data_IF_267180655645
#
_entry.id   IF_267180655645
#
_cell.length_a   1.000
_cell.length_b   1.000
_cell.length_c   1.000
_cell.angle_alpha   90.00
_cell.angle_beta   90.00
_cell.angle_gamma   90.00
#
_symmetry.space_group_name_H-M   'P 1'
#
loop_
_entity.id
_entity.type
_entity.pdbx_description
1 polymer ?
#
# COMPACT_ATOMS: atom_id res chain seq x y z
N UNK A 1 -5.99 -0.60 11.47
CA UNK A 1 -4.46 -0.16 11.93
C UNK A 1 -3.34 -0.83 10.31
N UNK A 2 -4.03 -1.79 9.26
CA UNK A 2 -3.37 -2.15 8.31
C UNK A 2 -2.88 -0.52 7.30
N UNK A 3 -4.35 -0.05 6.56
CA UNK A 3 -4.45 1.34 6.46
C UNK A 3 -3.49 1.95 6.75
N UNK A 4 -2.67 2.68 7.98
CA UNK A 4 -1.88 3.56 8.60
C UNK A 4 -0.72 2.99 8.37
N UNK A 5 -0.29 1.70 8.65
CA UNK A 5 0.64 1.03 8.31
C UNK A 5 1.27 1.16 6.86
N UNK A 6 0.38 0.35 5.88
CA UNK A 6 0.37 0.76 4.70
C UNK A 6 1.16 2.47 4.30
N UNK A 7 -0.19 3.21 4.87
CA UNK A 7 0.51 4.71 4.10
C UNK A 7 1.84 5.20 4.95
N UNK A 8 1.99 4.92 5.45
CA UNK A 8 2.96 5.02 6.29
C UNK A 8 4.72 4.18 5.73
N UNK A 9 3.94 2.97 5.49
CA UNK A 9 5.20 2.14 4.56
C UNK A 9 5.63 2.98 3.52
N UNK A 10 4.47 3.27 2.54
CA UNK A 10 4.71 3.87 1.42
C UNK A 10 5.28 5.48 1.10
N UNK A 11 5.22 6.11 2.64
CA UNK A 11 5.49 7.33 2.62
C UNK A 11 7.26 7.30 2.91
N UNK A 12 7.58 5.63 3.65
CA UNK A 12 9.27 6.23 4.06
C UNK A 12 10.13 5.27 3.18
N UNK A 13 9.39 4.02 2.72
CA UNK A 13 10.18 3.33 1.79
C UNK A 13 9.89 3.43 0.36
N UNK A 14 8.79 4.60 -0.25
CA UNK A 14 8.76 4.61 -1.33
C UNK A 14 7.87 3.42 -2.39
N UNK A 15 7.33 3.33 -3.23
CA UNK A 15 6.85 2.30 -3.86
C UNK A 15 7.09 1.06 -3.44
N UNK A 16 6.43 0.27 -3.46
CA UNK A 16 6.46 -1.29 -2.97
C UNK A 16 5.86 -2.47 -3.68
N UNK A 17 6.21 -3.63 -3.76
CA UNK A 17 5.74 -4.53 -4.26
C UNK A 17 4.17 -5.06 -3.67
N UNK A 18 3.49 -5.17 -4.07
CA UNK A 18 2.34 -5.81 -3.69
C UNK A 18 2.46 -7.31 -2.83
N UNK A 19 2.96 -7.70 -3.31
CA UNK A 19 3.21 -9.21 -2.78
C UNK A 19 4.31 -8.90 -1.96
N UNK A 20 4.18 -9.67 -1.22
CA UNK A 20 4.97 -9.08 0.41
C UNK A 20 4.89 -8.19 1.31
N UNK A 21 3.74 -7.07 1.07
CA UNK A 21 3.24 -6.02 2.28
C UNK A 21 2.86 -6.59 3.34
N UNK A 22 2.45 -7.93 3.35
CA UNK A 22 1.39 -8.92 4.32
C UNK A 22 2.58 -9.33 5.33
N UNK A 23 3.62 -9.89 4.76
CA UNK A 23 5.12 -10.54 5.54
C UNK A 23 5.37 -9.13 6.17
N UNK A 24 5.52 -8.80 5.08
CA UNK A 24 6.69 -6.85 5.96
C UNK A 24 5.93 -5.83 6.34
N UNK A 25 4.49 -6.06 6.66
CA UNK A 25 4.32 -5.47 7.68
C UNK A 25 3.50 -6.28 9.01
N UNK A 26 3.35 -7.74 8.89
CA UNK A 26 3.38 -8.26 10.25
C UNK A 26 2.02 -8.49 10.16
N UNK A 27 1.24 -8.22 8.63
CA UNK A 27 -0.22 -8.24 8.44
C UNK A 27 -0.79 -9.65 7.91
N UNK A 28 -2.16 -9.53 8.05
CA UNK A 28 -3.01 -10.74 7.32
C UNK A 28 -3.04 -10.50 5.82
N UNK A 29 -2.75 -10.86 4.91
CA UNK A 29 -2.93 -10.96 3.83
C UNK A 29 -4.63 -10.16 2.99
N UNK A 30 -5.55 -11.08 3.52
CA UNK A 30 -6.60 -10.30 3.45
C UNK A 30 -6.96 -9.00 3.76
N UNK A 31 -6.35 -8.90 4.74
CA UNK A 31 -6.54 -7.38 5.33
C UNK A 31 -5.57 -6.44 4.53
N UNK A 32 -4.34 -6.61 4.25
CA UNK A 32 -3.70 -5.72 3.29
C UNK A 32 -4.19 -5.61 2.11
N UNK A 33 -4.87 -6.61 1.32
CA UNK A 33 -5.69 -6.47 0.48
C UNK A 33 -6.96 -5.54 0.34
N UNK A 34 -7.64 -5.69 1.15
CA UNK A 34 -8.71 -5.20 1.41
C UNK A 34 -8.50 -3.56 1.75
N UNK A 35 -7.35 -3.31 2.85
CA UNK A 35 -7.01 -2.10 3.08
C UNK A 35 -6.29 -1.33 1.60
N UNK A 36 -5.68 -1.81 0.89
CA UNK A 36 -5.13 -1.48 -0.44
C UNK A 36 -6.12 -1.17 -1.35
N UNK A 37 -7.04 -1.86 -1.48
CA UNK A 37 -8.72 -1.59 -2.42
C UNK A 37 -9.16 -0.57 -2.43
N UNK A 38 -9.83 -0.33 -1.04
CA UNK A 38 -9.69 0.79 -0.03
C UNK A 38 -9.14 2.40 -0.25
N UNK A 39 -7.91 2.39 -0.40
CA UNK A 39 -6.80 3.44 -0.26
C UNK A 39 -6.93 3.43 -1.92
N UNK A 40 -6.51 2.71 -2.84
CA UNK A 40 -7.28 3.02 -3.92
C UNK A 40 -8.34 3.65 -4.48
N UNK A 41 -9.59 3.02 -4.01
CA UNK A 41 -11.13 3.65 -4.04
C UNK A 41 -11.22 5.14 -3.25
N UNK A 42 -9.92 5.34 -2.39
CA UNK A 42 -10.37 7.09 -2.14
C UNK A 42 -9.25 8.03 -2.34
N UNK A 43 -8.51 7.33 -3.56
CA UNK A 43 -7.21 8.03 -4.35
C UNK A 43 -6.42 8.77 -3.63
N UNK A 44 -6.10 7.35 -2.26
CA UNK A 44 -4.57 8.02 -1.52
C UNK A 44 -3.56 7.17 -1.70
N UNK A 45 -3.29 5.66 -3.04
CA UNK A 45 -2.43 5.22 -3.45
C UNK A 45 -2.98 5.32 -4.70
N UNK A 46 -1.96 4.63 -5.86
CA UNK A 46 -1.78 4.40 -7.03
C UNK A 46 -1.53 2.97 -7.10
N UNK A 47 -2.10 1.86 -8.17
CA UNK A 47 -1.10 0.65 -8.56
C UNK A 47 -0.51 0.99 -9.93
N UNK A 48 0.53 0.38 -9.85
CA UNK A 48 1.19 0.62 -11.55
C UNK A 48 1.87 -0.98 -11.07
N UNK A 49 1.30 -1.91 -12.38
CA UNK A 49 1.45 -3.38 -12.21
C UNK A 49 1.52 -3.58 -11.29
N UNK A 50 2.42 -4.36 -10.40
CA UNK A 50 2.58 -5.24 -9.09
C UNK A 50 3.14 -4.27 -8.15
N UNK A 51 2.81 -2.89 -8.10
CA UNK A 51 3.72 -2.10 -7.80
C UNK A 51 2.58 -1.22 -7.30
N UNK A 52 2.63 -0.60 -5.83
CA UNK A 52 1.56 0.45 -5.06
C UNK A 52 2.94 1.46 -4.10
N UNK A 53 1.88 2.68 -4.82
CA UNK A 53 2.65 3.85 -4.61
C UNK A 53 1.24 5.19 -3.98
N UNK A 54 2.30 5.72 -2.90
CA UNK A 54 0.96 7.02 -2.66
C UNK A 54 0.93 8.06 -4.02
N UNK A 55 -0.32 8.34 -3.99
CA UNK A 55 -1.08 9.36 -4.82
C UNK A 55 -0.53 10.84 -5.16
N UNK A 56 -0.53 10.91 -6.42
CA UNK A 56 0.72 11.78 -6.46
C UNK A 56 1.68 12.22 -6.30
N UNK A 57 3.09 11.47 -5.74
CA UNK A 57 4.02 11.10 -5.35
C UNK A 57 4.63 10.70 -6.78
N UNK A 58 4.34 11.36 -8.26
CA UNK A 58 4.92 11.40 -9.05
C UNK A 58 6.15 12.82 -9.25
N UNK A 59 7.00 11.91 -9.04
CA UNK A 59 8.65 13.36 -9.39
C UNK A 59 9.34 12.95 -10.47
#
# INVERSE_FOLDING_TARGET
>A
QARAALLKALAVDGPRIEAGLAEVLGLDERRVETALAALVGEGRIEREGDRVRLAGQAG
#
